data_IF_191993804796
#
_entry.id   IF_191993804796
#
_cell.length_a   1.000
_cell.length_b   1.000
_cell.length_c   1.000
_cell.angle_alpha   90.00
_cell.angle_beta   90.00
_cell.angle_gamma   90.00
#
_symmetry.space_group_name_H-M   'P 1'
#
loop_
_entity.id
_entity.type
_entity.pdbx_description
1 polymer ?
#
# COMPACT_ATOMS: atom_id res chain seq x y z
N UNK A 1 -21.84 21.50 -1.65
CA UNK A 1 -20.91 20.18 -1.32
C UNK A 1 -19.82 20.24 -0.92
N UNK A 2 -18.81 19.90 -0.15
CA UNK A 2 -17.29 20.69 0.29
C UNK A 2 -16.94 19.04 -0.53
N UNK A 3 -16.04 18.89 -0.95
CA UNK A 3 -15.39 18.09 -1.93
C UNK A 3 -14.30 17.58 -0.82
N UNK A 4 -14.36 16.81 0.28
CA UNK A 4 -13.25 16.48 1.39
C UNK A 4 -12.12 16.33 0.16
N UNK A 5 -11.25 16.91 0.21
CA UNK A 5 -9.73 16.53 -0.57
C UNK A 5 -8.82 15.36 0.30
N UNK A 6 -9.53 14.37 -0.46
CA UNK A 6 -8.62 12.78 0.06
C UNK A 6 -7.16 12.97 0.05
N UNK A 7 -6.50 13.01 0.94
CA UNK A 7 -5.01 13.24 1.05
C UNK A 7 -4.36 11.77 1.10
N UNK A 8 -3.34 11.55 -0.06
CA UNK A 8 -3.12 10.42 -0.28
C UNK A 8 -1.65 10.45 -0.13
N UNK A 9 -1.14 9.11 0.63
CA UNK A 9 0.33 9.15 0.79
C UNK A 9 0.70 7.81 -0.25
N UNK A 10 1.87 8.27 -1.01
CA UNK A 10 2.63 7.45 -1.66
C UNK A 10 3.91 7.02 -1.48
N UNK A 11 4.00 5.51 -1.41
CA UNK A 11 5.47 4.89 -0.79
C UNK A 11 5.67 3.62 -1.96
N UNK A 12 6.68 4.13 -3.20
CA UNK A 12 7.33 3.17 -3.96
C UNK A 12 8.76 2.26 -3.30
N UNK A 13 8.18 0.84 -3.55
CA UNK A 13 8.77 -0.02 -3.03
C UNK A 13 9.34 -1.38 -4.32
N UNK A 14 11.09 -0.76 -4.14
CA UNK A 14 11.00 -1.90 -5.48
C UNK A 14 11.67 -3.19 -4.71
N UNK A 15 11.47 -4.68 -5.13
CA UNK A 15 11.93 -5.65 -4.83
C UNK A 15 13.22 -5.90 -5.23
N UNK A 16 14.37 -6.15 -4.02
CA UNK A 16 15.64 -6.63 -4.56
C UNK A 16 15.99 -8.17 -4.17
N UNK A 17 16.51 -9.12 -4.82
CA UNK A 17 16.49 -10.38 -4.91
C UNK A 17 17.78 -10.34 -3.31
N UNK A 18 17.50 -11.22 -2.56
CA UNK A 18 17.28 -12.10 -1.45
C UNK A 18 16.81 -10.87 -0.37
N UNK A 19 15.80 -9.99 -0.30
CA UNK A 19 15.06 -9.34 0.32
C UNK A 19 13.92 -8.75 0.06
N UNK A 20 12.49 -9.92 0.40
CA UNK A 20 11.46 -10.26 0.34
C UNK A 20 10.77 -9.56 1.40
N UNK A 21 11.11 -8.78 2.28
CA UNK A 21 10.99 -7.69 3.61
C UNK A 21 11.03 -6.93 3.64
N UNK A 22 10.31 -5.90 3.28
CA UNK A 22 9.88 -4.71 3.09
C UNK A 22 9.08 -3.67 3.71
N UNK A 23 10.12 -2.83 4.88
CA UNK A 23 9.34 -1.94 5.66
C UNK A 23 8.62 -0.59 4.63
N UNK A 24 7.65 -0.68 4.99
CA UNK A 24 6.96 0.59 4.31
C UNK A 24 6.91 1.30 5.22
N UNK A 25 7.30 2.68 5.19
CA UNK A 25 7.17 3.69 6.67
C UNK A 25 6.42 4.90 5.86
N UNK A 26 5.30 5.18 6.73
CA UNK A 26 4.53 6.26 6.46
C UNK A 26 4.41 7.17 7.73
N UNK A 27 5.52 7.01 8.69
CA UNK A 27 5.53 8.22 9.26
C UNK A 27 4.61 8.51 10.61
N UNK A 28 4.31 9.22 10.42
CA UNK A 28 2.54 10.50 10.94
C UNK A 28 1.04 9.67 10.19
N UNK A 29 0.51 9.45 10.58
CA UNK A 29 -0.18 9.23 9.87
C UNK A 29 -1.67 10.63 9.91
N UNK A 30 -1.01 11.31 8.93
CA UNK A 30 -1.75 12.52 7.94
C UNK A 30 -2.38 12.63 6.88
N UNK A 31 -2.75 11.54 6.82
CA UNK A 31 -2.99 10.86 5.69
C UNK A 31 -4.40 10.50 5.89
N UNK A 32 -5.00 9.81 4.56
CA UNK A 32 -6.48 9.02 4.80
C UNK A 32 -6.13 7.65 3.85
N UNK A 33 -5.49 7.71 2.71
CA UNK A 33 -5.06 6.39 2.58
C UNK A 33 -3.67 6.61 2.03
N UNK A 34 -3.28 5.40 2.43
CA UNK A 34 -1.94 5.16 1.99
C UNK A 34 -1.59 4.19 0.58
N UNK A 35 -0.87 4.37 -0.09
CA UNK A 35 -0.82 3.75 -1.40
C UNK A 35 0.60 3.31 -1.51
N UNK A 36 0.45 1.81 -2.00
CA UNK A 36 1.94 1.29 -1.69
C UNK A 36 2.02 0.40 -3.12
N UNK A 37 3.24 1.76 -3.87
CA UNK A 37 3.74 0.63 -5.49
C UNK A 37 4.76 -0.47 -4.82
N UNK A 38 4.88 -1.78 -5.33
CA UNK A 38 5.71 -2.48 -5.15
C UNK A 38 5.81 -2.71 -6.63
N UNK A 39 7.24 -2.60 -7.18
CA UNK A 39 7.88 -3.06 -8.23
C UNK A 39 8.49 -4.38 -7.91
N UNK A 40 7.84 -5.44 -8.71
CA UNK A 40 8.50 -6.76 -8.63
C UNK A 40 9.32 -6.88 -9.77
N UNK A 41 9.25 -6.48 -10.57
CA UNK A 41 10.24 -6.59 -11.78
C UNK A 41 9.96 -4.97 -12.52
N UNK A 42 10.42 -4.54 -13.54
CA UNK A 42 10.66 -3.34 -14.38
C UNK A 42 9.19 -3.15 -15.11
N UNK A 43 8.45 -3.77 -15.11
CA UNK A 43 7.09 -3.95 -15.99
C UNK A 43 6.36 -4.47 -14.74
N UNK A 44 6.57 -4.80 -13.98
CA UNK A 44 5.26 -5.64 -12.60
C UNK A 44 5.17 -4.75 -11.71
N UNK A 45 4.42 -3.60 -11.66
CA UNK A 45 4.06 -3.09 -10.60
C UNK A 45 2.74 -3.39 -9.82
N UNK A 46 2.84 -3.31 -8.58
CA UNK A 46 1.43 -3.61 -7.97
C UNK A 46 1.08 -2.94 -7.12
N UNK A 47 -0.06 -2.46 -7.18
CA UNK A 47 -0.55 -0.95 -5.86
C UNK A 47 -1.32 -1.76 -4.82
N UNK A 48 -1.33 -1.46 -3.90
CA UNK A 48 -2.00 -1.63 -2.75
C UNK A 48 -2.80 -0.13 -1.97
N UNK A 49 -3.53 -0.21 -1.80
CA UNK A 49 -4.39 0.85 -1.02
C UNK A 49 -4.85 0.19 0.19
N UNK A 50 -4.69 0.94 1.45
CA UNK A 50 -4.77 1.01 2.61
C UNK A 50 -5.35 2.28 3.81
N UNK A 51 -6.81 2.15 4.10
CA UNK A 51 -6.82 3.29 5.00
C UNK A 51 -5.97 3.68 5.88
N UNK A 52 -6.15 4.90 6.58
CA UNK A 52 -5.04 4.71 7.67
C UNK A 52 -5.74 4.03 9.12
N UNK A 53 -7.02 4.19 9.08
CA UNK A 53 -7.79 3.43 10.07
C UNK A 53 -7.34 2.20 10.29
N UNK A 54 -7.17 1.52 9.27
CA UNK A 54 -6.47 -0.18 8.92
C UNK A 54 -5.03 -0.07 9.03
N UNK A 55 -4.30 1.12 9.43
CA UNK A 55 -2.81 0.74 9.77
C UNK A 55 -2.77 1.06 11.52
N UNK A 56 -1.44 0.08 11.92
CA UNK A 56 -1.53 0.52 13.70
C UNK A 56 -0.73 1.57 13.45
N UNK A 57 -1.15 2.17 14.96
CA UNK A 57 -0.62 2.99 15.80
C UNK A 57 1.08 3.13 15.96
N UNK A 58 1.54 2.65 14.54
CA UNK A 58 3.23 2.84 14.37
C UNK A 58 3.40 3.70 13.42
N UNK A 59 4.64 3.58 13.47
CA UNK A 59 5.41 4.96 12.22
C UNK A 59 5.47 3.84 10.66
N UNK A 60 5.19 2.86 10.89
CA UNK A 60 5.36 1.58 9.86
C UNK A 60 4.79 0.55 9.94
N UNK A 61 4.82 -0.44 8.73
CA UNK A 61 4.28 -1.53 8.64
C UNK A 61 5.33 -2.74 7.83
N UNK A 62 5.03 -3.99 7.39
CA UNK A 62 5.97 -4.74 6.57
C UNK A 62 4.89 -5.16 5.47
N UNK A 63 6.15 -5.07 4.34
CA UNK A 63 5.33 -6.04 3.41
C UNK A 63 6.30 -7.27 3.19
N UNK A 64 5.56 -8.29 3.02
CA UNK A 64 6.35 -9.50 2.63
C UNK A 64 5.56 -10.41 1.56
N UNK A 65 6.77 -10.12 0.31
CA UNK A 65 7.26 -11.13 -1.05
C UNK A 65 7.32 -12.40 -0.86
N UNK A 66 6.30 -13.24 -1.58
CA UNK A 66 6.77 -14.63 -1.31
C UNK A 66 6.86 -14.88 -2.72
N UNK A 67 8.53 -15.21 -3.24
CA UNK A 67 8.49 -15.16 -4.65
C UNK A 67 8.94 -16.55 -4.99
N UNK A 68 7.97 -17.71 -4.32
CA UNK A 68 7.42 -18.87 -4.73
C UNK A 68 5.97 -19.05 -5.40
N UNK A 69 5.19 -17.89 -4.52
CA UNK A 69 3.61 -17.95 -4.81
C UNK A 69 3.53 -16.67 -6.00
N UNK A 70 4.22 -15.34 -5.38
CA UNK A 70 4.33 -14.45 -6.23
C UNK A 70 3.27 -13.34 -5.15
N UNK A 71 3.18 -14.42 -3.98
CA UNK A 71 2.03 -13.24 -3.22
C UNK A 71 2.31 -12.49 -2.38
N UNK A 72 1.58 -11.27 -2.14
CA UNK A 72 2.05 -10.11 -1.11
C UNK A 72 1.33 -10.23 -0.21
N UNK A 73 1.98 -10.27 1.30
CA UNK A 73 0.71 -10.03 2.23
C UNK A 73 1.93 -8.75 3.13
N UNK A 74 0.69 -8.61 4.29
CA UNK A 74 1.38 -6.99 5.43
C UNK A 74 1.86 -7.95 6.35
N UNK A 75 2.33 -7.40 7.45
CA UNK A 75 2.28 -7.35 8.67
C UNK A 75 2.42 -5.86 9.27
N UNK A 76 1.26 -5.94 10.53
CA UNK A 76 0.36 -6.89 11.33
C UNK A 76 -0.91 -7.34 10.12
N UNK A 77 -1.25 -9.03 10.13
CA UNK A 77 -1.27 -9.57 9.29
C UNK A 77 -2.91 -9.04 9.38
N UNK A 78 -3.64 -8.17 10.19
CA UNK A 78 -5.09 -7.72 9.97
C UNK A 78 -5.48 -6.92 8.66
N UNK A 79 -4.10 -5.45 8.32
CA UNK A 79 -3.87 -5.72 7.08
C UNK A 79 -4.68 -5.95 6.14
N UNK A 80 -4.41 -7.02 5.91
CA UNK A 80 -4.68 -8.04 4.62
C UNK A 80 -5.91 -8.09 4.19
N UNK A 81 -7.05 -7.94 5.06
CA UNK A 81 -8.02 -7.98 5.13
C UNK A 81 -8.90 -6.43 4.68
N UNK A 82 -8.24 -5.63 4.73
CA UNK A 82 -8.33 -4.24 4.54
C UNK A 82 -7.77 -3.33 3.41
N UNK A 83 -7.00 -4.01 2.40
CA UNK A 83 -6.49 -4.12 1.17
C UNK A 83 -7.55 -3.68 0.33
N UNK A 84 -7.78 -2.49 -0.19
CA UNK A 84 -8.77 -1.47 -1.05
C UNK A 84 -8.13 -2.18 -2.96
N UNK A 85 -9.20 -3.08 -3.07
CA UNK A 85 -8.38 -3.93 -4.26
C UNK A 85 -8.13 -2.95 -5.79
N UNK A 86 -9.70 -1.70 -5.61
CA UNK A 86 -10.03 -1.18 -6.77
C UNK A 86 -8.88 0.28 -6.59
N UNK A 87 -7.97 0.44 -6.70
CA UNK A 87 -6.97 1.40 -6.52
C UNK A 87 -7.13 2.32 -7.31
N UNK A 88 -7.40 2.21 -8.52
CA UNK A 88 -7.71 3.04 -9.98
C UNK A 88 -9.21 3.67 -9.85
N UNK A 89 -9.80 3.38 -8.84
CA UNK A 89 -11.19 4.12 -8.59
C UNK A 89 -11.08 5.01 -7.71
N UNK A 90 -10.27 4.73 -6.66
CA UNK A 90 -9.80 6.01 -5.25
C UNK A 90 -8.55 7.12 -6.10
N UNK A 91 -8.24 6.98 -7.12
CA UNK A 91 -6.97 7.61 -7.74
C UNK A 91 -7.55 8.50 -8.77
N UNK A 92 -8.56 8.07 -9.22
CA UNK A 92 -9.71 8.70 -10.31
C UNK A 92 -11.23 8.40 -10.20
N UNK A 93 -11.78 9.31 -9.22
CA UNK A 93 -13.22 9.25 -9.50
C UNK A 93 -14.48 9.27 -10.47
N UNK A 94 -13.62 10.43 -11.42
CA UNK A 94 -14.62 10.87 -12.83
C UNK A 94 -13.91 9.80 -13.45
N UNK A 95 -13.71 8.93 -13.92
CA UNK A 95 -13.81 7.45 -14.68
C UNK A 95 -15.04 6.21 -14.45
N UNK A 96 -16.24 6.82 -14.76
CA UNK A 96 -17.42 6.43 -14.56
C UNK A 96 -18.45 6.95 -15.22
#
# INVERSE_FOLDING_TARGET
>A
MKRYSLKIKEIELQLHDGNYNRRVQYNEKDFDILVISFKEKADLIRKFAISANCLPNSDSIHLIFDPNTHKVSFSPQEINTSIINDVEKLLCPDKT
#
